data_IF_731347374137
#
_entry.id   IF_731347374137
#
_cell.length_a   1.000
_cell.length_b   1.000
_cell.length_c   1.000
_cell.angle_alpha   90.00
_cell.angle_beta   90.00
_cell.angle_gamma   90.00
#
_symmetry.space_group_name_H-M   'P 1'
#
loop_
_entity.id
_entity.type
_entity.pdbx_description
1 polymer ?
#
# COMPACT_ATOMS: atom_id res chain seq x y z
N UNK A 1 21.48 10.91 29.69
CA UNK A 1 21.85 10.69 28.59
C UNK A 1 21.89 11.60 27.41
N UNK A 2 20.20 11.88 26.81
CA UNK A 2 19.83 12.61 25.86
C UNK A 2 20.69 14.24 25.92
N UNK A 3 20.44 14.61 27.11
CA UNK A 3 21.27 16.08 27.08
C UNK A 3 22.57 15.79 26.40
N UNK A 4 23.76 15.08 26.42
CA UNK A 4 25.11 14.46 25.94
C UNK A 4 24.94 14.47 24.12
N UNK A 5 23.67 13.77 23.90
CA UNK A 5 23.66 13.41 22.34
C UNK A 5 23.16 14.73 21.95
N UNK A 6 22.43 15.55 22.25
CA UNK A 6 22.15 16.75 21.66
C UNK A 6 23.14 17.70 21.86
N UNK A 7 23.93 18.13 22.72
CA UNK A 7 25.49 18.86 22.72
C UNK A 7 26.35 18.41 21.83
N UNK A 8 26.33 16.74 21.43
CA UNK A 8 27.29 16.66 20.80
C UNK A 8 26.43 16.61 19.02
N UNK A 9 25.14 16.70 18.62
CA UNK A 9 24.62 17.39 17.62
C UNK A 9 24.70 18.88 17.27
N UNK A 10 24.71 19.63 18.19
CA UNK A 10 24.30 21.08 17.80
C UNK A 10 25.19 21.91 16.83
N UNK A 11 26.32 21.57 17.02
CA UNK A 11 27.57 21.81 15.52
C UNK A 11 26.94 21.15 14.11
N UNK A 12 26.57 20.19 14.44
CA UNK A 12 25.84 19.53 13.54
C UNK A 12 24.82 20.13 12.29
N UNK A 13 23.60 20.87 14.05
CA UNK A 13 22.52 20.98 13.35
C UNK A 13 22.65 22.87 12.74
N UNK A 14 23.78 23.05 13.47
CA UNK A 14 24.11 24.78 13.03
C UNK A 14 24.31 24.53 11.63
N UNK A 15 25.15 23.66 10.86
CA UNK A 15 26.27 23.66 9.79
C UNK A 15 24.65 23.06 9.11
N UNK A 16 24.05 22.29 9.41
CA UNK A 16 22.97 21.72 8.43
C UNK A 16 21.89 22.81 8.31
N UNK A 17 22.03 23.47 8.95
CA UNK A 17 20.99 24.47 8.84
C UNK A 17 21.23 25.93 8.24
N UNK A 18 22.80 26.35 8.21
CA UNK A 18 23.63 27.19 6.93
C UNK A 18 23.60 26.22 5.65
N UNK A 19 23.76 25.20 5.30
CA UNK A 19 24.02 24.27 4.26
C UNK A 19 22.19 24.17 3.62
N UNK A 20 21.53 24.28 4.34
CA UNK A 20 19.58 23.70 3.90
C UNK A 20 19.72 23.09 3.21
N UNK A 21 20.60 21.85 3.49
CA UNK A 21 20.33 20.56 2.36
C UNK A 21 19.06 19.99 2.27
N UNK A 22 18.72 19.80 1.01
CA UNK A 22 17.30 19.09 0.34
C UNK A 22 17.34 17.46 0.47
N UNK A 23 16.47 16.80 0.84
CA UNK A 23 16.44 15.70 0.72
C UNK A 23 16.21 15.20 -0.82
N UNK A 24 17.16 14.67 -1.25
CA UNK A 24 17.47 13.91 -2.88
C UNK A 24 16.84 12.27 -2.69
N UNK A 25 15.66 12.36 -3.02
CA UNK A 25 14.91 10.68 -2.57
C UNK A 25 14.61 10.81 -4.28
N UNK A 26 14.78 9.70 -4.63
CA UNK A 26 14.33 9.18 -5.99
C UNK A 26 12.85 8.03 -5.92
N UNK A 27 12.48 7.99 -4.69
CA UNK A 27 11.43 7.13 -4.27
C UNK A 27 10.32 7.76 -4.16
N UNK A 28 8.94 7.89 -4.33
CA UNK A 28 7.89 8.52 -3.76
C UNK A 28 7.27 7.82 -3.00
N UNK A 29 6.46 7.58 -2.01
CA UNK A 29 5.50 7.22 -1.68
C UNK A 29 4.45 7.53 -1.16
N UNK A 30 3.23 7.06 -1.30
CA UNK A 30 2.23 8.08 -2.16
C UNK A 30 0.92 8.32 -0.90
N UNK A 31 0.67 8.80 0.15
CA UNK A 31 -0.50 8.95 0.51
C UNK A 31 -1.98 9.78 0.18
N UNK A 32 -3.10 8.25 0.12
CA UNK A 32 -3.82 9.27 -0.01
C UNK A 32 -4.79 9.60 1.46
N UNK A 33 -4.66 10.54 1.53
CA UNK A 33 -5.93 11.09 3.04
C UNK A 33 -7.65 10.05 2.37
N UNK A 34 -8.01 10.80 1.40
CA UNK A 34 -9.05 10.32 1.24
C UNK A 34 -9.41 8.80 1.32
N UNK A 35 -9.04 7.75 0.58
CA UNK A 35 -8.27 6.37 1.46
C UNK A 35 -8.34 5.66 2.75
N UNK A 36 -7.52 7.15 3.55
CA UNK A 36 -7.29 6.93 4.96
C UNK A 36 -8.48 7.03 6.13
N UNK A 37 -9.10 7.98 5.35
CA UNK A 37 -10.36 8.08 6.17
C UNK A 37 -11.79 7.82 5.39
N UNK A 38 -11.50 7.12 4.91
CA UNK A 38 -12.98 5.87 4.52
C UNK A 38 -13.47 5.05 5.27
N UNK A 39 -13.78 5.01 5.94
CA UNK A 39 -14.48 3.83 6.82
C UNK A 39 -14.94 2.62 6.27
N UNK A 40 -15.59 3.10 5.10
CA UNK A 40 -16.62 1.42 4.22
C UNK A 40 -15.57 0.67 4.10
N UNK A 41 -14.60 1.12 3.25
CA UNK A 41 -13.09 1.03 2.19
C UNK A 41 -12.14 0.08 3.04
N UNK A 42 -11.78 1.08 4.05
CA UNK A 42 -10.64 0.50 5.13
C UNK A 42 -11.31 -0.27 5.89
N UNK A 43 -12.18 -0.40 6.40
CA UNK A 43 -12.73 -1.38 7.46
C UNK A 43 -12.35 -0.76 8.69
N UNK A 44 -11.78 0.62 9.23
CA UNK A 44 -11.59 1.21 10.56
C UNK A 44 -11.02 2.63 10.57
N UNK A 45 -11.59 3.85 10.98
CA UNK A 45 -11.80 4.90 10.67
C UNK A 45 -10.59 5.24 12.00
N UNK A 46 -9.28 6.25 11.18
CA UNK A 46 -8.09 6.43 11.90
C UNK A 46 -8.35 6.97 13.07
N UNK A 47 -9.86 7.39 13.66
CA UNK A 47 -9.96 7.86 14.94
C UNK A 47 -9.62 7.11 16.00
N UNK A 48 -10.15 5.58 15.29
CA UNK A 48 -10.49 4.18 16.24
C UNK A 48 -8.95 3.62 16.54
N UNK A 49 -8.46 3.85 15.60
CA UNK A 49 -6.91 2.82 15.78
C UNK A 49 -6.39 2.52 16.85
N UNK A 50 -6.64 3.71 17.70
CA UNK A 50 -6.25 3.70 19.08
C UNK A 50 -7.30 2.18 20.12
N UNK A 51 -8.17 2.21 19.48
CA UNK A 51 -8.88 1.13 19.95
C UNK A 51 -8.91 -0.08 19.29
N UNK A 52 -8.63 -0.09 18.34
CA UNK A 52 -8.50 -1.51 18.00
C UNK A 52 -7.29 -2.27 18.06
N UNK A 53 -5.91 -1.18 18.84
CA UNK A 53 -5.07 -1.90 19.51
C UNK A 53 -5.02 -2.45 20.57
N UNK A 54 -6.40 -2.33 21.47
CA UNK A 54 -6.21 -2.44 22.75
C UNK A 54 -7.19 -3.79 23.26
N UNK A 55 -7.59 -4.38 21.96
CA UNK A 55 -8.41 -5.96 21.82
C UNK A 55 -7.85 -6.65 20.70
N UNK A 56 -6.65 -7.47 21.35
CA UNK A 56 -6.23 -8.11 20.87
C UNK A 56 -6.67 -9.02 20.04
N UNK A 57 -7.88 -9.72 19.75
CA UNK A 57 -8.43 -10.65 18.98
C UNK A 57 -9.21 -10.15 18.21
N UNK A 58 -9.02 -9.23 17.11
CA UNK A 58 -9.93 -8.71 16.26
C UNK A 58 -8.87 -7.45 15.54
N UNK A 59 -7.70 -7.31 15.32
CA UNK A 59 -7.22 -5.94 14.76
C UNK A 59 -7.82 -5.82 13.17
N UNK A 60 -8.81 -4.88 13.61
CA UNK A 60 -9.10 -4.26 11.85
C UNK A 60 -8.29 -3.36 12.07
N UNK A 61 -7.46 -3.44 10.55
CA UNK A 61 -6.61 -2.58 10.59
C UNK A 61 -6.74 -1.89 9.13
N UNK A 62 -6.49 -0.52 9.24
CA UNK A 62 -6.51 0.99 7.97
C UNK A 62 -5.81 -0.03 6.89
N UNK A 63 -6.14 -0.24 5.66
CA UNK A 63 -4.74 -0.99 5.05
C UNK A 63 -4.03 -0.14 4.38
N UNK A 64 -4.77 1.13 4.02
CA UNK A 64 -4.12 1.93 2.94
C UNK A 64 -3.00 2.53 4.48
N UNK A 65 -3.41 2.95 5.36
CA UNK A 65 -1.79 3.04 6.38
C UNK A 65 -1.29 2.07 6.64
N UNK A 66 -1.16 0.76 6.81
CA UNK A 66 -0.82 -0.72 7.26
C UNK A 66 0.45 -0.42 6.19
N UNK A 67 -0.07 -0.26 4.84
CA UNK A 67 0.40 -0.61 2.98
C UNK A 67 1.70 0.30 3.16
N UNK A 68 1.34 1.60 3.72
CA UNK A 68 2.14 2.66 3.66
C UNK A 68 3.39 2.71 4.60
N UNK A 69 3.07 2.59 5.85
CA UNK A 69 3.81 1.84 6.92
C UNK A 69 5.09 0.44 6.86
N UNK A 70 4.23 -0.25 6.10
CA UNK A 70 5.06 -1.26 5.65
C UNK A 70 5.99 -1.52 4.54
N UNK A 71 5.51 -0.42 3.60
CA UNK A 71 6.25 -0.17 2.46
C UNK A 71 7.56 1.10 3.21
N UNK A 72 7.13 2.06 3.85
CA UNK A 72 8.17 2.40 4.51
C UNK A 72 8.87 2.33 5.20
N UNK A 73 8.87 1.06 6.07
CA UNK A 73 9.47 0.24 6.78
C UNK A 73 10.91 -0.61 5.83
N UNK A 74 9.82 -1.29 4.68
CA UNK A 74 11.03 -1.71 3.92
C UNK A 74 11.93 -0.88 2.99
N UNK A 75 11.57 0.13 2.55
CA UNK A 75 12.51 1.50 2.06
C UNK A 75 13.61 1.64 3.38
N UNK A 76 13.31 1.96 4.23
CA UNK A 76 14.22 2.17 5.41
C UNK A 76 14.93 1.02 6.12
N UNK A 77 14.90 0.25 5.86
CA UNK A 77 15.91 -1.08 5.83
C UNK A 77 16.49 -1.37 4.83
N UNK A 78 16.35 -0.72 3.42
CA UNK A 78 16.97 -1.03 2.14
C UNK A 78 17.91 0.35 2.32
N UNK A 79 17.96 0.91 3.30
CA UNK A 79 18.73 2.55 3.22
C UNK A 79 18.09 3.42 1.78
N UNK A 80 16.97 3.12 1.51
CA UNK A 80 16.28 3.90 0.02
C UNK A 80 15.88 5.27 0.67
N UNK A 81 16.21 6.28 0.30
CA UNK A 81 15.66 7.39 1.04
C UNK A 81 14.14 7.46 0.18
N UNK A 82 13.10 7.82 0.63
CA UNK A 82 12.15 8.05 -0.05
C UNK A 82 11.36 9.58 0.44
N UNK A 83 10.19 10.31 -0.39
CA UNK A 83 9.67 10.99 -0.25
C UNK A 83 7.91 10.82 0.21
N UNK A 84 7.42 11.75 1.30
CA UNK A 84 6.18 11.36 0.76
C UNK A 84 5.30 12.47 -0.20
N UNK A 85 4.61 11.62 -1.16
CA UNK A 85 3.88 12.38 -2.11
C UNK A 85 2.56 12.38 -1.19
N UNK A 86 1.40 13.51 -1.42
CA UNK A 86 -0.24 13.68 -1.48
C UNK A 86 -0.72 14.13 -2.88
N UNK A 87 -2.72 13.26 -2.88
CA UNK A 87 -2.90 14.54 -3.87
C UNK A 87 -2.51 15.64 -4.02
N UNK A 88 -2.12 16.71 -2.70
CA UNK A 88 -2.16 18.19 -2.84
C UNK A 88 -0.48 18.73 -3.24
N UNK A 89 -0.01 17.56 -3.42
CA UNK A 89 1.78 17.65 -3.40
C UNK A 89 2.39 17.21 -4.03
N UNK A 90 1.43 16.60 -5.35
CA UNK A 90 1.34 15.76 -6.67
C UNK A 90 2.99 16.08 -7.04
N UNK A 91 3.60 17.01 -6.95
CA UNK A 91 4.94 17.04 -7.95
C UNK A 91 6.21 15.88 -7.78
N UNK A 92 5.93 14.99 -8.91
CA UNK A 92 6.73 14.06 -8.91
C UNK A 92 8.10 13.84 -9.74
N UNK A 93 8.66 15.08 -10.11
CA UNK A 93 9.77 15.62 -10.58
C UNK A 93 10.99 14.84 -9.86
N UNK A 94 11.99 14.50 -10.35
CA UNK A 94 13.08 13.97 -9.90
C UNK A 94 12.66 12.40 -9.04
N UNK A 95 11.92 11.94 -9.00
CA UNK A 95 11.09 10.68 -9.18
C UNK A 95 11.68 9.33 -10.07
N UNK A 96 12.06 8.59 -9.71
CA UNK A 96 12.19 7.68 -11.12
C UNK A 96 11.09 6.40 -10.31
N UNK A 97 10.91 6.15 -9.19
CA UNK A 97 9.58 5.35 -8.39
C UNK A 97 8.88 5.75 -7.69
N UNK A 98 7.56 5.46 -7.88
CA UNK A 98 6.34 5.82 -7.00
C UNK A 98 5.26 4.39 -6.56
N UNK A 99 5.40 4.22 -5.36
CA UNK A 99 4.87 3.25 -4.13
C UNK A 99 3.32 3.93 -4.20
N UNK A 100 2.25 3.31 -4.78
CA UNK A 100 0.95 3.59 -4.49
C UNK A 100 0.25 2.41 -3.43
N UNK A 101 0.42 2.71 -2.32
CA UNK A 101 -0.37 1.65 -1.54
C UNK A 101 -1.87 1.73 -0.90
N UNK A 102 -2.39 1.09 -1.25
CA UNK A 102 -4.04 0.78 -1.45
C UNK A 102 -4.71 2.12 -0.93
N UNK A 103 -4.33 3.05 -2.63
CA UNK A 103 -4.94 4.17 -2.84
C UNK A 103 -6.29 4.07 -3.62
N UNK A 104 -6.84 3.02 -2.64
CA UNK A 104 -8.62 2.84 -3.07
C UNK A 104 -9.17 3.66 -3.81
N UNK A 105 -9.47 5.45 -3.24
CA UNK A 105 -9.86 6.61 -3.97
C UNK A 105 -9.24 6.89 -4.69
N UNK A 106 -9.28 7.24 -5.84
CA UNK A 106 -8.52 8.32 -6.96
C UNK A 106 -9.40 9.16 -7.35
N UNK A 107 -8.95 10.36 -8.21
CA UNK A 107 -9.99 11.45 -9.30
C UNK A 107 -9.13 10.39 -10.38
N UNK A 108 -9.93 11.30 -11.69
CA UNK A 108 -9.31 10.85 -12.91
C UNK A 108 -8.15 11.83 -13.18
N UNK A 109 -8.37 12.97 -11.81
CA UNK A 109 -7.12 13.66 -12.58
C UNK A 109 -5.78 13.11 -11.69
N UNK A 110 -5.89 12.58 -10.59
CA UNK A 110 -4.43 11.74 -10.08
C UNK A 110 -4.03 10.51 -11.00
N UNK A 111 -5.26 9.73 -11.69
CA UNK A 111 -4.81 8.69 -12.13
C UNK A 111 -4.38 9.26 -13.83
N UNK A 112 -4.86 10.23 -14.20
CA UNK A 112 -3.83 11.10 -15.41
C UNK A 112 -2.54 11.70 -15.39
N UNK A 113 -2.35 12.23 -13.85
CA UNK A 113 -1.13 12.72 -13.32
C UNK A 113 -0.09 11.24 -13.01
N UNK A 114 -0.58 10.23 -12.32
CA UNK A 114 -0.04 8.66 -13.08
C UNK A 114 0.72 8.15 -13.94
N UNK A 115 -0.15 8.05 -14.92
CA UNK A 115 0.02 7.91 -16.25
C UNK A 115 0.71 8.67 -17.00
N UNK A 116 0.86 10.08 -16.52
CA UNK A 116 2.04 10.66 -17.21
C UNK A 116 2.92 10.93 -16.64
N UNK A 117 3.21 10.39 -15.25
CA UNK A 117 4.45 9.67 -14.84
C UNK A 117 5.15 8.34 -14.88
N UNK A 118 4.04 7.48 -15.63
CA UNK A 118 4.77 6.36 -16.34
C UNK A 118 5.38 6.38 -17.54
N UNK A 119 4.08 7.09 -18.47
CA UNK A 119 4.74 8.01 -19.98
C UNK A 119 6.66 8.68 -19.86
N UNK A 120 6.30 9.25 -19.10
CA UNK A 120 7.94 9.87 -18.89
C UNK A 120 8.65 9.37 -18.40
N UNK A 121 8.47 7.73 -18.18
CA UNK A 121 9.43 6.93 -17.87
C UNK A 121 9.68 6.27 -16.60
N UNK A 122 8.79 6.88 -15.71
CA UNK A 122 8.62 6.49 -14.32
C UNK A 122 8.14 5.02 -14.12
N UNK A 123 8.84 4.23 -12.56
CA UNK A 123 8.00 3.26 -12.82
C UNK A 123 7.03 3.38 -11.23
N UNK A 124 6.06 3.29 -12.07
CA UNK A 124 5.03 2.90 -10.94
C UNK A 124 4.68 1.27 -9.91
N UNK A 125 4.54 1.05 -8.74
CA UNK A 125 4.25 0.18 -7.85
C UNK A 125 2.77 0.48 -7.18
N UNK A 126 2.07 -0.20 -7.42
CA UNK A 126 0.68 -0.17 -6.62
C UNK A 126 0.38 -1.58 -5.99
N UNK A 127 -0.18 -1.14 -5.49
CA UNK A 127 -0.64 -2.33 -4.15
C UNK A 127 -2.49 -2.57 -3.75
N UNK A 128 -3.11 -3.13 -3.72
CA UNK A 128 -4.10 -3.63 -3.18
C UNK A 128 -5.29 -3.49 -4.21
N UNK A 129 -6.39 -2.29 -3.37
CA UNK A 129 -7.24 -1.64 -4.62
C UNK A 129 -7.34 -0.36 -5.14
N UNK A 130 -5.84 -0.37 -5.13
CA UNK A 130 -5.14 0.91 -6.08
C UNK A 130 -6.58 1.54 -7.27
N UNK A 131 -6.79 2.68 -6.94
CA UNK A 131 -8.03 3.25 -8.14
C UNK A 131 -8.64 2.83 -8.66
N UNK A 132 -9.47 2.03 -7.22
CA UNK A 132 -10.70 1.03 -7.91
C UNK A 132 -12.14 2.02 -8.21
N UNK A 133 -11.86 2.68 -6.93
CA UNK A 133 -13.34 3.65 -6.17
C UNK A 133 -12.75 5.34 -6.96
N UNK A 134 -13.51 6.19 -7.84
CA UNK A 134 -13.46 7.47 -7.23
C UNK A 134 -13.82 7.77 -6.25
N UNK A 135 -13.77 9.14 -5.42
CA UNK A 135 -14.27 10.16 -3.90
C UNK A 135 -15.69 9.75 -3.99
N UNK A 136 -16.22 10.14 -4.93
CA UNK A 136 -17.60 9.96 -4.86
C UNK A 136 -18.26 8.71 -4.62
N UNK A 137 -17.46 7.32 -4.25
CA UNK A 137 -18.05 6.19 -3.97
C UNK A 137 -18.51 5.15 -5.62
N UNK A 138 -18.18 5.80 -6.55
CA UNK A 138 -18.60 5.46 -8.13
C UNK A 138 -17.10 3.92 -8.29
N UNK A 139 -17.50 3.45 -9.34
CA UNK A 139 -16.62 2.76 -9.75
C UNK A 139 -17.38 2.00 -11.21
N UNK A 140 -16.41 1.46 -11.69
CA UNK A 140 -16.71 1.36 -13.62
C UNK A 140 -16.73 -0.48 -13.05
N UNK A 141 -16.41 -1.00 -11.95
CA UNK A 141 -16.08 -2.67 -11.90
C UNK A 141 -14.80 -2.78 -11.90
N UNK A 142 -13.79 -2.20 -12.21
CA UNK A 142 -12.48 -2.28 -12.44
C UNK A 142 -11.53 -1.15 -12.37
N UNK A 143 -10.15 -1.58 -11.82
CA UNK A 143 -9.24 -0.20 -11.71
C UNK A 143 -9.23 0.64 -12.70
N UNK A 144 -9.45 1.95 -12.04
CA UNK A 144 -8.96 2.94 -13.37
C UNK A 144 -7.79 3.22 -14.07
N UNK A 145 -6.60 2.59 -13.17
CA UNK A 145 -5.76 2.26 -13.69
C UNK A 145 -5.07 1.33 -14.16
N UNK A 146 -6.07 0.23 -14.77
CA UNK A 146 -5.87 -1.04 -15.43
C UNK A 146 -5.21 -1.18 -16.33
N UNK A 147 -5.13 -0.22 -17.42
CA UNK A 147 -4.23 0.35 -18.68
C UNK A 147 -2.83 0.18 -18.19
N UNK A 148 -2.05 0.83 -17.06
CA UNK A 148 -1.29 0.67 -16.38
C UNK A 148 -0.86 -0.44 -15.35
N UNK A 149 -1.78 -1.11 -15.23
CA UNK A 149 -1.32 -3.03 -14.53
C UNK A 149 -1.44 -3.81 -15.19
N UNK A 150 -1.67 -3.71 -16.56
CA UNK A 150 -2.00 -4.61 -17.39
C UNK A 150 -2.85 -5.73 -16.63
N UNK A 151 -3.39 -5.07 -15.49
CA UNK A 151 -4.59 -6.10 -15.12
C UNK A 151 -6.00 -5.87 -14.92
N UNK A 152 -6.97 -6.84 -14.98
CA UNK A 152 -8.33 -6.17 -14.89
C UNK A 152 -8.70 -6.59 -13.12
N UNK A 153 -9.81 -5.88 -12.33
CA UNK A 153 -10.05 -6.77 -11.16
C UNK A 153 -11.58 -7.53 -11.64
N UNK A 154 -11.66 -8.77 -10.67
CA UNK A 154 -12.33 -9.84 -11.41
C UNK A 154 -13.79 -9.38 -10.72
N UNK A 155 -13.76 -8.85 -9.68
CA UNK A 155 -15.23 -8.65 -9.25
C UNK A 155 -15.11 -9.37 -8.18
N UNK A 156 -14.02 -9.58 -7.64
CA UNK A 156 -13.91 -10.47 -6.45
C UNK A 156 -12.28 -10.24 -5.60
N UNK A 157 -12.86 -10.66 -4.08
CA UNK A 157 -11.50 -10.60 -3.13
C UNK A 157 -11.50 -11.98 -2.53
N UNK A 158 -10.13 -11.96 -2.39
CA UNK A 158 -8.81 -12.83 -1.51
C UNK A 158 -10.18 -12.51 -0.35
N UNK A 159 -10.16 -13.83 0.37
CA UNK A 159 -10.99 -13.89 2.08
C UNK A 159 -10.10 -13.17 3.01
N UNK A 160 -10.34 -13.08 3.97
CA UNK A 160 -9.59 -12.00 5.30
C UNK A 160 -7.91 -13.08 5.41
N UNK A 161 -8.02 -14.11 5.16
CA UNK A 161 -6.80 -15.26 4.80
C UNK A 161 -6.46 -15.93 3.75
N UNK A 162 -5.22 -15.12 2.93
CA UNK A 162 -5.17 -15.69 1.88
C UNK A 162 -3.27 -15.92 1.82
N UNK A 163 -2.69 -16.20 0.79
CA UNK A 163 -1.31 -16.93 0.46
C UNK A 163 -0.92 -16.58 -0.66
N UNK A 164 0.20 -15.52 -0.31
CA UNK A 164 0.82 -15.25 -1.79
C UNK A 164 1.96 -16.60 -1.86
N UNK A 165 1.63 -17.26 -2.97
CA UNK A 165 2.21 -18.43 -3.68
C UNK A 165 3.62 -17.62 -4.36
N UNK A 166 4.86 -17.96 -4.35
CA UNK A 166 5.50 -17.51 -5.66
C UNK A 166 6.83 -18.45 -5.01
N UNK A 167 7.77 -19.18 -6.01
CA UNK A 167 8.91 -20.35 -6.48
C UNK A 167 7.83 -21.21 -5.46
N UNK A 168 7.59 -22.20 -4.96
CA UNK A 168 6.96 -22.60 -4.04
C UNK A 168 7.09 -22.45 -2.62
N UNK A 169 7.35 -21.16 -2.19
CA UNK A 169 6.83 -20.61 -0.99
C UNK A 169 5.04 -19.96 -0.72
N UNK A 170 4.99 -20.25 0.17
CA UNK A 170 3.40 -19.58 0.57
C UNK A 170 4.10 -18.09 1.95
N UNK A 171 3.32 -17.09 1.37
CA UNK A 171 3.53 -16.02 2.27
C UNK A 171 2.00 -15.63 2.83
N UNK A 172 1.83 -15.54 4.01
CA UNK A 172 0.43 -15.51 4.84
C UNK A 172 0.39 -14.21 4.94
N UNK A 173 -0.85 -13.58 4.09
CA UNK A 173 -1.44 -12.24 3.88
C UNK A 173 -2.83 -12.64 4.60
N UNK A 174 -2.52 -11.54 5.94
CA UNK A 174 -3.31 -11.41 6.71
C UNK A 174 -4.27 -10.02 6.76
N UNK A 175 -5.67 -9.76 7.04
CA UNK A 175 -6.01 -8.65 7.19
C UNK A 175 -7.35 -7.75 6.57
N UNK A 176 -7.18 -7.15 5.52
CA UNK A 176 -7.61 -6.75 4.19
C UNK A 176 -7.70 -8.04 3.07
N UNK A 177 -9.39 -8.13 2.64
CA UNK A 177 -8.99 -9.23 1.78
C UNK A 177 -8.49 -8.09 0.36
N UNK A 178 -7.24 -9.08 -0.73
CA UNK A 178 -6.54 -8.44 -1.57
C UNK A 178 -7.25 -8.66 -2.54
N UNK A 179 -7.42 -7.75 -3.76
CA UNK A 179 -8.54 -7.98 -4.79
C UNK A 179 -7.82 -9.35 -5.74
N UNK A 180 -8.76 -9.96 -6.43
CA UNK A 180 -8.37 -10.96 -7.43
C UNK A 180 -8.09 -10.17 -8.45
N UNK A 181 -7.31 -10.42 -9.21
CA UNK A 181 -7.08 -9.71 -10.56
C UNK A 181 -6.79 -11.04 -11.71
N UNK A 182 -7.40 -10.29 -13.02
CA UNK A 182 -6.63 -11.21 -14.14
C UNK A 182 -5.69 -10.32 -14.82
N UNK A 183 -4.42 -11.02 -15.56
CA UNK A 183 -3.12 -10.21 -16.02
C UNK A 183 -3.79 -10.48 -17.53
N UNK A 184 -3.69 -9.29 -18.16
CA UNK A 184 -3.23 -9.27 -19.20
C UNK A 184 -2.49 -10.24 -20.16
N UNK A 185 -1.40 -10.45 -19.72
CA UNK A 185 0.02 -11.32 -20.08
C UNK A 185 0.20 -12.52 -18.56
N UNK A 186 -0.24 -13.81 -18.95
CA UNK A 186 0.14 -14.71 -17.97
C UNK A 186 1.56 -14.84 -17.72
N UNK A 187 2.42 -14.35 -18.75
CA UNK A 187 3.88 -14.92 -18.69
C UNK A 187 4.72 -13.64 -18.09
N UNK A 188 3.65 -12.63 -17.47
CA UNK A 188 4.25 -11.64 -16.41
C UNK A 188 3.81 -11.63 -15.28
N UNK A 189 2.86 -12.94 -15.18
CA UNK A 189 2.72 -13.07 -13.50
C UNK A 189 3.92 -13.49 -13.11
N UNK A 190 4.16 -13.09 -11.42
CA UNK A 190 5.81 -13.60 -10.43
C UNK A 190 5.03 -13.82 -9.38
N UNK A 191 3.68 -14.35 -8.98
CA UNK A 191 3.60 -14.62 -7.97
C UNK A 191 1.73 -15.34 -8.07
N UNK A 192 0.87 -15.63 -7.54
CA UNK A 192 -0.45 -16.68 -7.48
C UNK A 192 -0.85 -16.53 -6.06
N UNK A 193 -2.37 -15.64 -6.00
CA UNK A 193 -3.18 -15.66 -4.67
C UNK A 193 -3.37 -16.97 -4.52
N UNK A 194 -2.95 -17.81 -2.99
CA UNK A 194 -3.62 -19.08 -2.93
C UNK A 194 -4.21 -19.00 -1.55
N UNK A 195 -5.33 -19.35 -1.86
CA UNK A 195 -6.78 -19.50 -0.72
C UNK A 195 -6.40 -20.78 0.11
N UNK A 196 -6.97 -20.34 1.39
CA UNK A 196 -6.79 -21.54 2.21
C UNK A 196 -8.20 -22.74 1.88
N UNK A 197 -7.83 -23.75 2.04
CA UNK A 197 -8.81 -25.03 1.71
C UNK A 197 -10.11 -25.12 2.81
N UNK A 198 -9.95 -24.04 3.76
CA UNK A 198 -11.45 -23.41 4.14
C UNK A 198 -11.51 -22.22 4.47
N UNK A 199 -12.72 -21.45 4.02
CA UNK A 199 -12.58 -19.51 4.52
C UNK A 199 -12.58 -19.99 5.83
N UNK A 200 -11.96 -18.76 6.32
CA UNK A 200 -11.50 -18.61 7.95
C UNK A 200 -13.11 -18.37 8.22
N UNK A 201 -14.04 -17.70 7.80
CA UNK A 201 -15.43 -17.74 8.55
C UNK A 201 -16.48 -18.75 8.49
N UNK A 202 -15.68 -19.92 7.56
CA UNK A 202 -16.79 -21.01 7.57
C UNK A 202 -17.17 -21.74 9.25
N UNK A 203 -17.94 -21.48 9.78
CA UNK A 203 -18.39 -21.98 10.98
C UNK A 203 -18.28 -23.48 11.09
N UNK A 204 -18.56 -24.49 10.09
CA UNK A 204 -18.23 -25.70 10.27
C UNK A 204 -16.42 -26.28 10.13
N UNK A 205 -16.31 -25.92 9.50
CA UNK A 205 -14.51 -25.92 9.13
C UNK A 205 -13.53 -24.89 10.26
N UNK A 206 -12.80 -25.55 10.96
CA UNK A 206 -11.60 -24.58 11.61
C UNK A 206 -10.22 -24.99 10.97
N UNK A 207 -10.02 -23.51 10.10
CA UNK A 207 -8.87 -23.63 9.68
C UNK A 207 -8.18 -22.98 10.21
N UNK A 208 -7.22 -23.77 11.41
CA UNK A 208 -6.26 -23.48 11.92
C UNK A 208 -5.53 -22.55 11.21
N UNK A 209 -4.96 -21.19 12.17
CA UNK A 209 -4.38 -19.82 11.52
C UNK A 209 -2.64 -20.31 10.88
N UNK A 210 -2.26 -21.52 11.14
CA UNK A 210 -1.39 -22.49 10.72
C UNK A 210 -1.67 -23.96 9.50
N UNK A 211 -2.68 -23.52 9.21
CA UNK A 211 -2.89 -24.41 8.05
C UNK A 211 -2.33 -24.03 6.59
N UNK A 212 -1.76 -24.94 6.36
CA UNK A 212 -0.84 -24.51 4.98
C UNK A 212 -2.24 -24.36 3.76
N UNK A 213 -1.94 -23.42 2.71
CA UNK A 213 -2.54 -23.26 1.48
C UNK A 213 -2.36 -24.57 0.70
N UNK A 214 -3.10 -25.39 -0.14
CA UNK A 214 -3.42 -26.71 -0.67
C UNK A 214 -2.01 -26.50 -1.64
#
# INVERSE_FOLDING_TARGET
>A
RLGKIVEQLEPFRKRIAELRPELRAEVGLYFSMESCVNEEKNGVPLIRLHEASANNMGIRRNATLDEILGSAEILNRLHIPYRIVTDVTSDFSGLKALIVNHAVFMTPEECGRLRKFVCDGGTLIATGKTSLFTPSGGTSGNFQLADLFHADYTGHDAGSVSYLAHKGEYLSCRGVPAPLVSAADPAEVKGLVALPDFPADDERHYASIHSNPP
#
